data_IF_664532395978
#
_entry.id   IF_664532395978
#
_cell.length_a   1.000
_cell.length_b   1.000
_cell.length_c   1.000
_cell.angle_alpha   90.00
_cell.angle_beta   90.00
_cell.angle_gamma   90.00
#
_symmetry.space_group_name_H-M   'P 1'
#
loop_
_entity.id
_entity.type
_entity.pdbx_description
1 polymer ?
#
# COMPACT_ATOMS: atom_id res chain seq x y z
N UNK A 1 12.37 25.87 -4.88
CA UNK A 1 12.87 25.06 -5.80
C UNK A 1 12.77 24.23 -4.67
N UNK A 2 12.38 23.18 -4.32
CA UNK A 2 12.48 21.78 -3.06
C UNK A 2 13.78 20.69 -3.04
N UNK A 3 14.68 21.26 -2.51
CA UNK A 3 15.85 21.02 -2.30
C UNK A 3 16.02 19.22 -2.36
N UNK A 4 15.88 18.55 -3.24
CA UNK A 4 15.91 16.60 -3.33
C UNK A 4 16.60 16.38 -2.16
N UNK A 5 16.82 16.14 -0.88
CA UNK A 5 17.60 15.25 -0.32
C UNK A 5 17.85 14.01 -0.81
N UNK A 6 19.39 14.08 -0.72
CA UNK A 6 20.36 13.05 -1.02
C UNK A 6 19.56 11.62 -0.24
N UNK A 7 19.22 10.46 0.07
CA UNK A 7 19.03 9.37 0.38
C UNK A 7 20.41 8.97 0.94
N UNK A 8 20.59 8.49 2.46
CA UNK A 8 21.57 8.73 2.86
C UNK A 8 21.91 7.07 2.73
N UNK A 9 21.69 6.34 1.83
CA UNK A 9 22.01 5.09 1.69
C UNK A 9 21.80 4.00 2.56
N UNK A 10 20.78 4.09 3.71
CA UNK A 10 20.35 3.31 4.87
C UNK A 10 19.21 2.91 4.44
N UNK A 11 19.11 1.36 4.44
CA UNK A 11 17.94 0.71 4.35
C UNK A 11 16.74 1.14 3.44
N UNK A 12 15.86 -0.01 2.82
CA UNK A 12 14.69 0.80 2.91
C UNK A 12 13.75 1.75 3.61
N UNK A 13 12.83 2.49 3.05
CA UNK A 13 12.13 3.16 3.75
C UNK A 13 10.88 2.48 3.88
N UNK A 14 9.70 2.41 5.04
CA UNK A 14 8.83 1.78 5.11
C UNK A 14 7.66 2.16 3.82
N UNK A 15 8.00 3.07 3.90
CA UNK A 15 6.66 3.56 2.57
C UNK A 15 6.83 2.78 1.58
N UNK A 16 8.27 2.70 0.73
CA UNK A 16 9.08 2.34 -0.37
C UNK A 16 8.79 0.12 0.12
N UNK A 17 8.68 -0.30 1.21
CA UNK A 17 8.63 -1.40 1.37
C UNK A 17 6.88 -1.98 0.86
N UNK A 18 6.01 -0.77 1.37
CA UNK A 18 4.46 -1.21 1.12
C UNK A 18 4.06 -0.71 -0.30
N UNK A 19 4.53 0.01 -0.50
CA UNK A 19 4.05 0.32 -2.27
C UNK A 19 4.43 -0.96 -3.39
N UNK A 20 5.51 -1.47 -2.97
CA UNK A 20 5.81 -2.63 -3.08
C UNK A 20 4.84 -3.86 -3.17
N UNK A 21 4.64 -4.30 -2.06
CA UNK A 21 3.68 -5.48 -1.46
C UNK A 21 2.17 -4.67 -2.30
N UNK A 22 1.86 -3.76 -2.38
CA UNK A 22 0.57 -2.99 -2.43
C UNK A 22 0.40 -3.35 -4.00
N UNK A 23 1.40 -2.77 -4.99
CA UNK A 23 1.80 -3.29 -6.67
C UNK A 23 1.12 -4.79 -6.70
N UNK A 24 1.89 -5.96 -5.83
CA UNK A 24 1.74 -7.00 -6.02
C UNK A 24 0.49 -7.75 -5.74
N UNK A 25 -0.16 -7.22 -4.91
CA UNK A 25 -1.29 -7.64 -4.19
C UNK A 25 -2.37 -7.15 -5.22
N UNK A 26 -1.91 -6.18 -6.06
CA UNK A 26 -2.94 -5.56 -6.96
C UNK A 26 -3.07 -6.84 -8.26
N UNK A 27 -2.02 -6.70 -8.66
CA UNK A 27 -1.32 -7.53 -9.90
C UNK A 27 -2.26 -9.10 -9.70
N UNK A 28 -2.42 -9.46 -8.25
CA UNK A 28 -2.95 -10.85 -7.65
C UNK A 28 -4.08 -10.84 -7.72
N UNK A 29 -5.28 -10.03 -8.13
CA UNK A 29 -6.84 -9.17 -8.15
C UNK A 29 -7.39 -9.62 -6.61
N UNK A 30 -6.19 -9.29 -5.42
CA UNK A 30 -6.63 -9.71 -4.31
C UNK A 30 -7.19 -8.61 -3.30
N UNK A 31 -7.76 -7.46 -4.18
CA UNK A 31 -7.73 -6.55 -3.90
C UNK A 31 -9.24 -6.03 -3.59
N UNK A 32 -9.56 -5.82 -2.42
CA UNK A 32 -10.58 -4.89 -1.70
C UNK A 32 -9.92 -3.56 -1.04
N UNK A 33 -9.86 -2.77 -1.27
CA UNK A 33 -9.21 -1.73 -0.46
C UNK A 33 -9.56 -1.76 1.29
N UNK A 34 -10.61 -1.97 1.89
CA UNK A 34 -10.62 -2.18 3.00
C UNK A 34 -10.30 -3.47 3.99
N UNK A 35 -9.37 -4.43 2.45
CA UNK A 35 -8.91 -5.57 3.33
C UNK A 35 -6.87 -5.57 3.31
N UNK A 36 -7.27 -4.32 2.47
CA UNK A 36 -5.20 -4.55 2.25
C UNK A 36 -4.18 -4.54 3.68
N UNK A 37 -5.16 -3.57 4.54
CA UNK A 37 -4.22 -3.67 5.66
C UNK A 37 -4.43 -4.78 6.66
N UNK A 38 -5.42 -5.79 6.75
CA UNK A 38 -5.31 -6.65 7.70
C UNK A 38 -4.80 -7.95 6.60
N UNK A 39 -4.81 -7.98 5.37
CA UNK A 39 -3.82 -9.45 4.46
C UNK A 39 -2.30 -8.47 5.02
N UNK A 40 -1.87 -7.70 4.83
CA UNK A 40 -0.46 -7.19 4.94
C UNK A 40 -0.12 -7.08 6.60
N UNK A 41 -1.32 -7.30 7.61
CA UNK A 41 -0.70 -7.28 8.91
C UNK A 41 -1.06 -8.90 9.35
N UNK A 42 -1.51 -9.60 8.80
CA UNK A 42 -1.29 -11.35 8.77
C UNK A 42 -0.44 -11.86 7.85
N UNK A 43 -0.17 -11.46 7.13
CA UNK A 43 1.00 -11.82 6.19
C UNK A 43 2.03 -11.39 7.18
N UNK A 44 2.32 -10.18 7.68
CA UNK A 44 3.89 -9.93 8.32
C UNK A 44 4.25 -10.42 9.83
N UNK A 45 2.81 -10.32 10.27
CA UNK A 45 2.81 -11.24 12.18
C UNK A 45 3.73 -12.28 12.48
N UNK A 46 4.19 -13.32 11.68
CA UNK A 46 5.19 -13.77 11.53
C UNK A 46 6.12 -13.75 11.89
N UNK A 47 6.83 -12.08 11.34
CA UNK A 47 8.10 -11.52 11.44
C UNK A 47 7.65 -10.77 12.02
N UNK A 48 6.74 -10.56 13.47
CA UNK A 48 6.64 -9.20 14.18
C UNK A 48 6.24 -8.06 13.45
N UNK A 49 6.21 -7.88 12.18
CA UNK A 49 6.09 -6.34 11.76
C UNK A 49 4.48 -6.04 11.75
N UNK A 50 3.99 -5.36 11.96
CA UNK A 50 2.70 -4.48 12.19
C UNK A 50 2.68 -3.22 11.44
N UNK A 51 2.28 -3.21 9.80
CA UNK A 51 1.86 -1.69 9.28
C UNK A 51 0.90 -1.24 10.31
N UNK A 52 1.19 0.34 9.97
CA UNK A 52 0.43 1.20 11.08
C UNK A 52 -0.99 1.77 9.59
N UNK A 53 -2.23 1.46 9.49
CA UNK A 53 -3.16 2.17 9.08
C UNK A 53 -2.50 3.71 8.28
N UNK A 54 -2.23 4.70 9.17
CA UNK A 54 -1.47 5.72 7.63
C UNK A 54 -0.51 5.36 7.08
N UNK A 55 0.48 4.60 7.11
CA UNK A 55 1.93 4.39 6.31
C UNK A 55 0.92 3.53 5.21
N UNK A 56 0.04 2.27 5.06
CA UNK A 56 -0.76 2.19 4.11
C UNK A 56 -1.42 2.62 3.02
N UNK A 57 -2.20 3.61 3.77
CA UNK A 57 -2.76 4.62 3.19
C UNK A 57 -2.00 5.91 2.40
N UNK A 58 -1.10 6.18 2.94
CA UNK A 58 -0.05 7.28 2.49
C UNK A 58 0.45 6.30 1.40
N UNK A 59 0.96 5.32 1.37
CA UNK A 59 1.58 4.58 0.05
C UNK A 59 0.44 4.41 -0.63
N UNK A 60 -0.59 3.63 -0.29
CA UNK A 60 -1.60 4.04 -1.48
C UNK A 60 -1.98 4.99 -2.29
N UNK A 61 -2.02 6.33 -1.72
CA UNK A 61 -2.02 7.54 -2.16
C UNK A 61 -0.93 8.20 -3.34
N UNK A 62 0.18 8.00 -2.51
CA UNK A 62 1.36 8.16 -3.87
C UNK A 62 1.46 7.26 -4.73
N UNK A 63 0.66 6.24 -4.60
CA UNK A 63 0.86 4.95 -5.58
C UNK A 63 -0.24 5.54 -7.20
N UNK A 64 -1.47 6.18 -5.97
CA UNK A 64 -2.29 6.55 -7.45
C UNK A 64 -1.74 8.15 -7.58
N UNK A 65 -1.44 8.87 -6.87
CA UNK A 65 -1.05 10.12 -7.52
C UNK A 65 0.34 10.07 -8.35
N UNK A 66 1.07 8.98 -8.09
CA UNK A 66 2.38 8.68 -9.31
C UNK A 66 1.57 8.14 -10.54
N UNK A 67 0.04 7.98 -10.45
CA UNK A 67 -0.44 6.91 -11.58
C UNK A 67 -0.31 5.73 -11.76
N UNK A 68 0.54 5.12 -10.80
CA UNK A 68 0.51 3.10 -10.58
C UNK A 68 -0.59 2.86 -10.69
N UNK A 69 -1.00 3.36 -9.45
CA UNK A 69 -2.52 2.77 -9.49
C UNK A 69 -3.87 3.56 -9.97
N UNK A 70 -4.70 2.75 -9.88
CA UNK A 70 -5.75 3.30 -10.07
C UNK A 70 -7.11 2.94 -9.16
N UNK A 71 -8.12 3.75 -8.85
CA UNK A 71 -9.22 3.66 -8.13
C UNK A 71 -10.20 3.09 -8.90
N UNK A 72 -10.52 1.72 -8.81
CA UNK A 72 -12.15 1.60 -9.21
C UNK A 72 -12.94 1.55 -7.82
N UNK A 73 -14.24 2.49 -8.15
CA UNK A 73 -15.15 2.03 -7.37
C UNK A 73 -16.13 1.41 -7.93
N UNK A 74 -16.22 -0.05 -6.91
CA UNK A 74 -17.50 -1.07 -7.35
C UNK A 74 -18.67 -1.10 -6.75
N UNK A 75 -19.45 -0.65 -6.97
CA UNK A 75 -20.85 -0.87 -6.33
C UNK A 75 -20.72 -2.54 -6.21
N UNK A 76 -21.37 -2.81 -4.62
CA UNK A 76 -21.42 -4.26 -4.38
C UNK A 76 -23.07 -4.29 -5.20
N UNK A 77 -23.09 -4.86 -6.61
CA UNK A 77 -24.73 -5.26 -6.56
C UNK A 77 -25.58 -6.34 -5.39
N UNK A 78 -25.89 -6.24 -4.71
CA UNK A 78 -26.52 -7.35 -3.79
C UNK A 78 -26.33 -6.38 -2.17
N UNK A 79 -27.67 -5.46 -2.18
CA UNK A 79 -28.44 -5.65 -1.11
C UNK A 79 -29.46 -5.19 -1.52
N UNK A 80 -30.58 -6.22 -2.02
CA UNK A 80 -31.47 -6.06 -1.41
C UNK A 80 -31.99 -6.19 -0.38
#
# INVERSE_FOLDING_TARGET
>A
MSEKRKPSGFLLKQRAFLKLYLITLTEQERLYGLKLLDVLREEFQPFGYRPNHSEVYKALHDLIEDGILEQVKKKKEGMK
#
